data_IF_197312864693
#
_entry.id   IF_197312864693
#
_cell.length_a   1.000
_cell.length_b   1.000
_cell.length_c   1.000
_cell.angle_alpha   90.00
_cell.angle_beta   90.00
_cell.angle_gamma   90.00
#
_symmetry.space_group_name_H-M   'P 1'
#
loop_
_entity.id
_entity.type
_entity.pdbx_description
1 polymer ?
#
# COMPACT_ATOMS: atom_id res chain seq x y z
N UNK A 1 -8.28 -0.27 -15.23
CA UNK A 1 -9.16 0.10 -14.06
C UNK A 1 -8.31 0.34 -12.50
N UNK A 2 -8.67 1.57 -12.11
CA UNK A 2 -8.59 1.95 -10.55
C UNK A 2 -9.90 2.37 -10.01
N UNK A 3 -9.58 1.19 -8.91
CA UNK A 3 -11.15 1.78 -7.93
C UNK A 3 -10.82 1.42 -6.81
N UNK A 4 -11.68 1.92 -5.90
CA UNK A 4 -11.50 1.33 -4.18
C UNK A 4 -12.14 0.28 -3.73
N UNK A 5 -12.89 -0.43 -4.47
CA UNK A 5 -13.85 -1.61 -4.39
C UNK A 5 -13.22 -2.88 -4.92
N UNK A 6 -13.17 -3.65 -4.56
CA UNK A 6 -13.09 -5.57 -5.00
C UNK A 6 -14.54 -5.97 -5.27
N UNK A 7 -15.12 -5.44 -5.59
CA UNK A 7 -16.59 -5.32 -6.14
C UNK A 7 -16.42 -7.34 -7.14
N UNK A 8 -17.46 -7.65 -7.71
CA UNK A 8 -17.66 -9.11 -8.16
C UNK A 8 -17.15 -8.32 -10.22
N UNK A 9 -17.49 -7.11 -10.01
CA UNK A 9 -17.01 -6.88 -11.87
C UNK A 9 -15.49 -6.46 -12.12
N UNK A 10 -15.00 -6.16 -11.11
CA UNK A 10 -13.41 -5.90 -10.55
C UNK A 10 -12.69 -7.48 -10.84
N UNK A 11 -13.25 -8.42 -9.83
CA UNK A 11 -12.73 -9.75 -9.95
C UNK A 11 -12.91 -10.46 -11.24
N UNK A 12 -13.91 -10.13 -11.70
CA UNK A 12 -14.03 -10.84 -12.98
C UNK A 12 -12.95 -10.39 -14.51
N UNK A 13 -13.31 -8.87 -14.22
CA UNK A 13 -12.05 -8.29 -15.16
C UNK A 13 -10.60 -8.69 -14.86
N UNK A 14 -10.01 -8.93 -13.28
CA UNK A 14 -8.78 -9.38 -12.94
C UNK A 14 -8.97 -11.22 -13.65
N UNK A 15 -10.00 -12.04 -13.49
CA UNK A 15 -10.00 -13.19 -13.89
C UNK A 15 -9.57 -13.48 -15.23
N UNK A 16 -9.82 -12.50 -16.19
CA UNK A 16 -9.68 -12.33 -17.78
C UNK A 16 -8.88 -11.78 -18.27
N UNK A 17 -7.96 -11.63 -17.34
CA UNK A 17 -6.45 -10.79 -17.59
C UNK A 17 -6.20 -9.08 -17.77
N UNK A 18 -7.16 -8.40 -17.03
CA UNK A 18 -7.71 -6.92 -16.71
C UNK A 18 -6.52 -6.81 -15.70
N UNK A 19 -6.02 -5.27 -15.46
CA UNK A 19 -4.97 -4.92 -14.80
C UNK A 19 -5.51 -3.77 -13.93
N UNK A 20 -5.64 -3.99 -12.49
CA UNK A 20 -6.21 -3.04 -11.50
C UNK A 20 -5.24 -2.52 -11.00
N UNK A 21 -5.61 -1.67 -10.71
CA UNK A 21 -5.30 -0.17 -9.02
C UNK A 21 -6.40 -0.36 -8.60
N UNK A 22 -5.86 -0.69 -6.84
CA UNK A 22 -6.81 -1.26 -5.98
C UNK A 22 -6.37 -0.01 -4.67
N UNK A 23 -7.16 1.19 -4.61
CA UNK A 23 -6.85 2.01 -3.26
C UNK A 23 -8.00 2.21 -3.01
N UNK A 24 -8.13 1.51 -1.45
CA UNK A 24 -8.92 1.24 -0.44
C UNK A 24 -9.26 2.49 -0.02
N UNK A 25 -10.26 3.07 0.47
CA UNK A 25 -10.35 4.57 1.44
C UNK A 25 -10.10 3.87 2.62
N UNK A 26 -9.36 5.49 3.19
CA UNK A 26 -8.66 4.96 4.59
C UNK A 26 -9.92 4.48 5.56
N UNK A 27 -9.83 3.18 6.08
CA UNK A 27 -10.36 2.49 6.82
C UNK A 27 -11.51 1.32 6.46
N UNK A 28 -10.81 0.83 5.05
CA UNK A 28 -11.44 0.10 4.35
C UNK A 28 -11.12 -1.52 4.22
N UNK A 29 -9.99 -0.86 4.64
CA UNK A 29 -9.33 -2.57 5.10
C UNK A 29 -9.80 -3.04 6.44
N UNK A 30 -10.13 -4.31 6.52
CA UNK A 30 -10.65 -5.02 7.70
C UNK A 30 -9.35 -5.40 8.97
N UNK A 31 -9.81 -5.35 10.14
CA UNK A 31 -8.73 -5.23 11.12
C UNK A 31 -7.88 -6.52 11.29
N UNK A 32 -8.33 -7.88 10.27
CA UNK A 32 -7.86 -8.85 10.40
C UNK A 32 -6.83 -9.11 9.04
N UNK A 33 -7.50 -8.42 8.09
CA UNK A 33 -5.94 -7.49 7.32
C UNK A 33 -5.22 -6.94 7.65
N UNK A 34 -5.22 -6.12 8.40
CA UNK A 34 -4.37 -5.78 9.22
C UNK A 34 -4.54 -3.37 8.88
N UNK A 35 -5.88 -3.38 8.79
CA UNK A 35 -7.24 -2.47 9.13
C UNK A 35 -6.55 -1.18 10.69
N UNK A 36 -6.50 -2.20 11.47
CA UNK A 36 -6.13 -1.70 12.67
C UNK A 36 -4.88 -1.15 13.08
N UNK A 37 -3.41 -1.67 12.35
CA UNK A 37 -2.30 -0.85 12.35
C UNK A 37 -2.52 0.87 11.66
N UNK A 38 -2.42 1.77 12.68
CA UNK A 38 -2.20 2.84 12.12
C UNK A 38 -0.69 3.74 12.10
N UNK A 39 -0.86 3.96 10.26
CA UNK A 39 0.46 4.57 9.95
C UNK A 39 1.31 5.49 10.51
N UNK A 40 2.19 5.88 10.74
CA UNK A 40 3.15 7.14 11.45
C UNK A 40 4.34 7.25 11.19
N UNK A 41 4.96 8.30 11.64
CA UNK A 41 6.52 8.56 11.87
C UNK A 41 7.00 8.32 13.76
N UNK A 42 7.10 6.72 13.81
CA UNK A 42 7.69 6.78 15.16
C UNK A 42 9.09 6.55 15.03
N UNK A 43 10.18 7.40 15.93
CA UNK A 43 11.37 7.03 15.70
C UNK A 43 12.17 5.93 16.90
N UNK A 44 10.89 6.00 18.09
CA UNK A 44 11.18 5.39 19.07
C UNK A 44 10.48 3.78 18.85
N UNK A 45 11.46 2.58 19.08
CA UNK A 45 10.85 1.36 19.03
C UNK A 45 10.04 0.51 20.00
N UNK A 46 10.37 1.00 21.19
CA UNK A 46 9.73 1.19 22.62
C UNK A 46 8.08 1.83 22.62
N UNK A 47 8.21 2.68 22.21
CA UNK A 47 7.03 3.66 22.22
C UNK A 47 5.84 3.45 22.56
N UNK A 48 5.33 2.50 21.02
CA UNK A 48 4.36 1.64 20.79
C UNK A 48 4.09 0.60 21.92
N UNK A 49 5.17 -0.03 22.79
CA UNK A 49 4.94 -1.33 24.02
C UNK A 49 4.25 -0.36 25.22
N UNK A 50 4.92 0.52 25.55
CA UNK A 50 4.40 1.59 26.40
C UNK A 50 2.81 2.40 26.17
N UNK A 51 2.71 2.92 25.42
CA UNK A 51 1.69 3.43 24.64
C UNK A 51 0.18 2.57 24.55
N UNK A 52 0.81 1.33 24.83
CA UNK A 52 -0.33 -0.13 23.88
C UNK A 52 -1.84 0.02 24.36
N UNK A 53 -1.27 0.32 26.31
CA UNK A 53 -2.86 0.79 26.52
C UNK A 53 -3.86 1.65 26.56
N UNK A 54 -3.21 2.86 25.44
CA UNK A 54 -3.89 4.31 25.40
C UNK A 54 -4.04 4.57 24.42
N UNK A 55 -3.32 4.02 23.42
CA UNK A 55 -2.98 4.75 22.14
C UNK A 55 -3.06 2.92 21.04
N UNK A 56 -3.60 3.01 19.92
CA UNK A 56 -3.78 2.15 18.98
C UNK A 56 -2.11 1.74 18.54
N UNK A 57 -1.92 0.45 18.15
CA UNK A 57 -0.30 0.43 17.72
C UNK A 57 0.10 1.02 16.32
N UNK A 58 1.50 1.81 16.59
CA UNK A 58 1.88 2.39 15.33
C UNK A 58 2.93 1.93 14.08
N UNK A 59 2.63 2.03 13.28
CA UNK A 59 4.18 1.48 12.61
C UNK A 59 5.22 2.74 12.93
N UNK A 60 6.04 2.17 12.23
CA UNK A 60 7.17 3.31 12.69
C UNK A 60 7.87 3.78 11.45
N UNK A 61 6.95 3.32 10.03
CA UNK A 61 7.32 4.53 8.96
C UNK A 61 7.29 3.39 7.67
N UNK A 62 7.82 3.59 6.98
CA UNK A 62 7.83 3.20 5.38
C UNK A 62 9.46 3.07 5.06
N UNK A 63 9.44 1.66 3.82
CA UNK A 63 11.05 1.42 3.72
C UNK A 63 10.02 1.77 2.55
N UNK A 64 11.11 2.08 0.84
CA UNK A 64 11.08 2.15 -0.06
C UNK A 64 11.55 1.81 -1.29
N UNK A 65 11.79 0.79 -2.42
CA UNK A 65 12.64 1.10 -3.15
C UNK A 65 12.76 2.07 -3.98
N UNK A 66 13.31 3.25 -4.00
CA UNK A 66 13.85 4.13 -5.32
C UNK A 66 13.28 4.04 -6.42
N UNK A 67 14.41 2.74 -6.68
CA UNK A 67 14.65 2.65 -8.22
C UNK A 67 13.20 1.95 -8.37
N UNK A 68 12.44 1.21 -8.12
CA UNK A 68 11.57 0.47 -8.39
C UNK A 68 10.69 1.25 -9.38
N UNK A 69 10.43 0.91 -10.87
CA UNK A 69 9.24 1.24 -11.86
C UNK A 69 8.06 2.03 -11.44
N UNK A 70 7.54 1.66 -10.19
CA UNK A 70 6.51 1.91 -10.09
C UNK A 70 6.32 3.47 -9.42
N UNK A 71 7.53 3.68 -8.87
CA UNK A 71 8.22 4.99 -8.52
C UNK A 71 8.51 6.38 -8.77
N UNK A 72 8.62 5.94 -10.49
CA UNK A 72 9.91 6.30 -11.21
C UNK A 72 9.07 8.22 -11.36
N UNK A 73 7.75 8.30 -11.10
CA UNK A 73 7.40 9.67 -11.51
C UNK A 73 7.08 10.08 -10.19
N UNK A 74 7.30 9.56 -9.16
CA UNK A 74 6.79 9.62 -7.37
C UNK A 74 8.52 9.51 -7.03
N UNK A 75 9.45 10.88 -7.49
CA UNK A 75 10.80 10.36 -6.56
C UNK A 75 11.06 10.36 -5.54
N UNK A 76 11.45 9.33 -4.51
CA UNK A 76 11.46 9.04 -3.20
C UNK A 76 13.34 8.68 -2.78
N UNK A 77 13.47 8.61 -1.49
CA UNK A 77 14.36 8.35 -0.66
C UNK A 77 13.95 6.52 -0.77
N UNK A 78 14.61 5.90 0.46
CA UNK A 78 14.52 4.53 0.62
C UNK A 78 13.66 4.63 1.56
N UNK A 79 13.21 5.67 2.39
CA UNK A 79 12.60 5.53 3.73
C UNK A 79 11.53 7.03 3.13
N UNK A 80 10.65 7.12 4.17
CA UNK A 80 9.65 8.44 3.93
C UNK A 80 10.42 9.42 4.79
N UNK A 81 10.14 10.68 3.61
CA UNK A 81 10.06 12.27 3.82
C UNK A 81 8.93 12.84 3.75
N UNK A 82 9.02 14.06 3.79
CA UNK A 82 7.86 15.13 3.81
C UNK A 82 6.53 14.75 2.20
N UNK A 83 6.96 14.06 1.72
CA UNK A 83 5.75 14.00 0.73
C UNK A 83 5.32 12.42 1.05
N UNK A 84 5.58 11.66 1.75
CA UNK A 84 4.78 10.70 2.26
C UNK A 84 4.11 11.12 3.36
N UNK A 85 3.89 12.17 3.81
CA UNK A 85 2.96 12.79 5.23
C UNK A 85 1.43 12.51 5.02
N UNK A 86 1.02 12.69 3.49
CA UNK A 86 -0.71 13.08 3.35
C UNK A 86 -0.72 11.17 2.90
N UNK A 87 -0.22 10.47 2.19
CA UNK A 87 -0.28 8.92 2.13
C UNK A 87 -0.01 8.41 3.41
N UNK A 88 0.48 8.92 4.13
CA UNK A 88 0.69 8.11 5.39
C UNK A 88 -0.65 8.20 6.08
N UNK A 89 -1.75 9.37 6.38
CA UNK A 89 -2.65 9.86 7.13
C UNK A 89 -3.49 8.96 6.34
N UNK A 90 -3.75 8.97 5.66
CA UNK A 90 -4.84 8.37 4.39
C UNK A 90 -4.46 6.61 4.11
N UNK A 91 -3.66 6.50 4.72
CA UNK A 91 -3.24 5.00 4.08
C UNK A 91 -3.40 3.89 4.84
N UNK A 92 -4.02 2.95 4.59
CA UNK A 92 -4.36 1.36 5.07
C UNK A 92 -2.88 0.48 5.07
N UNK A 93 -2.58 -0.26 5.77
CA UNK A 93 -1.74 -1.23 6.52
C UNK A 93 -2.38 -2.59 5.56
N UNK A 94 -1.74 -3.43 4.86
CA UNK A 94 -2.25 -4.92 5.06
C UNK A 94 -1.07 -5.89 5.30
N UNK A 95 -1.72 -6.94 6.09
CA UNK A 95 -0.92 -8.09 6.44
C UNK A 95 -0.54 -8.71 5.17
N UNK A 96 0.78 -8.97 4.15
CA UNK A 96 1.22 -9.71 3.66
C UNK A 96 0.80 -11.12 3.45
N UNK A 97 1.16 -11.70 4.94
CA UNK A 97 1.19 -13.14 5.41
C UNK A 97 -0.49 -13.75 4.63
N UNK A 98 -1.22 -12.93 5.06
CA UNK A 98 -2.76 -13.22 5.06
C UNK A 98 -3.05 -13.21 3.43
N UNK A 99 -2.30 -13.10 2.54
CA UNK A 99 -2.58 -13.01 1.09
C UNK A 99 -1.80 -14.20 0.52
N UNK A 100 -0.41 -13.81 0.66
CA UNK A 100 0.87 -14.39 0.53
C UNK A 100 2.20 -14.48 1.27
N UNK A 101 2.85 -15.14 1.64
CA UNK A 101 3.93 -14.45 2.46
C UNK A 101 5.22 -14.52 1.80
N UNK A 102 5.15 -14.67 0.26
CA UNK A 102 5.75 -14.73 -0.51
C UNK A 102 6.26 -13.03 -1.54
N UNK A 103 5.17 -12.36 -1.38
CA UNK A 103 4.94 -11.06 -1.67
C UNK A 103 5.69 -9.85 -1.35
N UNK A 104 6.87 -9.46 -2.14
CA UNK A 104 7.79 -8.54 -1.64
C UNK A 104 6.70 -7.11 -2.05
N UNK A 105 6.87 -6.10 -1.23
CA UNK A 105 5.74 -4.95 -1.35
C UNK A 105 7.01 -3.69 -1.93
N UNK A 106 6.81 -2.98 -3.20
CA UNK A 106 7.25 -2.39 -3.11
C UNK A 106 7.62 -0.85 -2.32
N UNK A 107 6.24 -0.95 -1.65
CA UNK A 107 6.30 0.01 -0.12
C UNK A 107 5.99 -0.65 0.79
N UNK A 108 7.57 -0.87 1.41
CA UNK A 108 6.72 -1.76 2.83
C UNK A 108 5.99 -0.87 3.89
N UNK A 109 5.47 -1.10 4.94
CA UNK A 109 5.31 -0.03 6.17
C UNK A 109 6.59 -1.34 7.62
N UNK A 110 7.23 -0.57 7.89
CA UNK A 110 7.60 -0.69 9.53
C UNK A 110 6.83 -1.12 10.21
N UNK A 111 6.28 -2.43 10.77
CA UNK A 111 5.75 -2.27 12.17
C UNK A 111 6.60 -1.75 13.16
N UNK A 112 5.44 -2.54 14.61
CA UNK A 112 6.23 -2.58 15.68
C UNK A 112 7.04 -3.89 16.60
N UNK A 113 7.77 -3.52 16.79
CA UNK A 113 8.86 -4.85 17.30
C UNK A 113 8.11 -6.04 17.15
N UNK A 114 6.81 -5.84 18.36
CA UNK A 114 5.93 -6.92 19.27
C UNK A 114 5.01 -7.56 18.67
N UNK A 115 4.43 -7.00 17.43
CA UNK A 115 3.87 -7.40 16.83
C UNK A 115 4.41 -8.13 15.37
N UNK A 116 5.36 -7.61 14.95
CA UNK A 116 6.59 -7.46 14.12
C UNK A 116 6.04 -8.34 12.60
N UNK A 117 4.54 -7.76 12.21
CA UNK A 117 3.77 -8.35 11.02
C UNK A 117 4.78 -7.77 9.65
N UNK A 118 4.16 -8.87 8.47
CA UNK A 118 4.33 -8.00 7.40
C UNK A 118 3.32 -7.43 6.80
N UNK A 119 3.89 -6.44 6.59
CA UNK A 119 3.35 -5.15 6.46
C UNK A 119 3.52 -4.37 4.94
N UNK A 120 2.44 -4.05 3.90
CA UNK A 120 2.61 -3.57 2.77
C UNK A 120 1.82 -2.59 2.83
N UNK A 121 2.19 -1.59 1.97
CA UNK A 121 1.48 -0.46 1.82
C UNK A 121 1.39 0.14 0.24
N UNK A 122 2.25 -0.48 -0.67
CA UNK A 122 2.45 -0.59 -2.01
C UNK A 122 2.77 -2.19 -2.39
N UNK A 123 2.17 -3.08 -3.18
CA UNK A 123 2.09 -3.97 -3.83
C UNK A 123 1.50 -4.88 -4.88
N UNK A 124 2.41 -5.71 -5.46
CA UNK A 124 1.77 -6.33 -6.58
C UNK A 124 1.34 -7.62 -6.83
N UNK A 125 0.21 -8.58 -7.36
CA UNK A 125 0.06 -9.86 -7.43
C UNK A 125 -0.15 -10.17 -8.81
N UNK A 126 -0.36 -11.25 -9.26
CA UNK A 126 -1.30 -11.81 -10.18
C UNK A 126 -2.67 -12.45 -9.35
N UNK A 127 -3.66 -12.38 -10.30
CA UNK A 127 -5.00 -12.54 -9.96
C UNK A 127 -5.98 -13.25 -11.09
N UNK A 128 -5.47 -14.70 -11.17
CA UNK A 128 -6.00 -15.31 -12.49
C UNK A 128 -5.22 -14.98 -13.62
N UNK A 129 -5.74 -14.45 -14.63
CA UNK A 129 -5.12 -14.15 -15.61
C UNK A 129 -4.69 -12.70 -15.27
N UNK A 130 -5.18 -12.18 -14.96
CA UNK A 130 -4.93 -10.36 -14.20
C UNK A 130 -3.71 -10.21 -13.53
N UNK A 131 -3.81 -8.84 -13.72
CA UNK A 131 -2.57 -8.28 -12.60
C UNK A 131 -3.20 -7.40 -11.72
N UNK A 132 -2.54 -6.97 -10.46
CA UNK A 132 -3.29 -6.14 -9.66
C UNK A 132 -2.13 -5.49 -8.90
N UNK A 133 -2.42 -4.14 -8.87
CA UNK A 133 -1.22 -3.23 -7.58
C UNK A 133 -2.41 -2.99 -7.05
N UNK A 134 -2.24 -3.09 -5.65
CA UNK A 134 -2.14 -2.49 -4.53
C UNK A 134 -2.20 -1.48 -4.06
N UNK A 135 -2.47 -0.70 -3.70
CA UNK A 135 -1.72 0.76 -3.09
C UNK A 135 -2.89 1.19 -2.03
N UNK A 136 -2.46 0.80 -0.10
CA UNK A 136 -2.94 1.26 0.29
C UNK A 136 -3.55 2.37 1.02
N UNK A 137 -3.27 3.64 0.05
CA UNK A 137 -3.44 4.91 0.07
C UNK A 137 -4.72 4.94 -0.49
N UNK A 138 -5.39 5.78 0.20
CA UNK A 138 -6.84 6.49 -0.42
C UNK A 138 -6.47 7.84 -1.78
N UNK A 139 -6.32 7.14 -3.02
CA UNK A 139 -5.71 8.29 -4.09
C UNK A 139 -7.00 8.77 -4.74
N UNK A 140 -8.15 8.05 -3.83
CA UNK A 140 -9.13 8.90 -4.76
C UNK A 140 -9.85 10.28 -4.21
N UNK A 141 -9.36 10.16 -2.69
CA UNK A 141 -10.99 10.95 -2.34
C UNK A 141 -10.08 12.66 -2.17
N UNK A 142 -10.53 14.06 -2.25
CA UNK A 142 -9.87 15.04 -2.26
C UNK A 142 -9.02 15.23 -3.36
N UNK A 143 -9.05 14.65 -4.25
CA UNK A 143 -7.77 14.98 -5.00
C UNK A 143 -7.16 15.98 -5.91
N UNK A 144 -8.20 17.05 -5.51
CA UNK A 144 -8.16 18.32 -5.95
C UNK A 144 -7.44 19.61 -4.58
N UNK A 145 -7.38 18.69 -3.60
CA UNK A 145 -6.02 19.35 -2.90
C UNK A 145 -5.14 18.32 -2.09
N UNK A 146 -4.75 17.16 -3.01
CA UNK A 146 -3.61 16.64 -2.49
C UNK A 146 -3.13 16.28 -3.38
N UNK A 147 -2.04 17.10 -4.00
CA UNK A 147 -1.23 17.26 -4.79
C UNK A 147 0.18 16.04 -5.02
N UNK A 148 0.40 15.44 -3.52
CA UNK A 148 1.18 14.08 -3.65
C UNK A 148 0.12 12.67 -4.02
N UNK A 149 -0.47 12.71 -3.38
CA UNK A 149 -1.78 11.46 -3.98
C UNK A 149 -2.10 11.38 -5.40
N UNK A 150 -2.31 12.90 -6.18
CA UNK A 150 -2.48 13.01 -7.55
C UNK A 150 -1.11 12.28 -8.34
N UNK A 151 0.06 12.97 -7.58
CA UNK A 151 1.27 12.16 -8.47
C UNK A 151 2.16 11.02 -8.28
N UNK A 152 1.14 10.30 -6.77
CA UNK A 152 1.67 8.77 -6.72
C UNK A 152 0.23 8.27 -7.69
N UNK A 153 -0.69 8.22 -7.89
CA UNK A 153 -1.91 8.07 -8.33
C UNK A 153 -1.12 8.03 -10.08
N UNK A 154 -0.49 9.01 -10.52
CA UNK A 154 0.01 9.38 -11.74
C UNK A 154 1.29 8.01 -12.35
N UNK A 155 1.86 8.25 -10.76
CA UNK A 155 3.12 7.24 -10.97
C UNK A 155 2.78 5.61 -11.34
N UNK A 156 1.73 5.48 -10.22
CA UNK A 156 1.51 4.23 -10.19
C UNK A 156 0.66 3.61 -11.65
N UNK A 157 -0.26 4.33 -12.16
CA UNK A 157 -0.94 4.29 -12.86
C UNK A 157 -0.32 4.35 -14.58
N UNK A 158 0.84 4.83 -14.65
CA UNK A 158 1.93 4.94 -15.75
C UNK A 158 2.60 3.41 -15.70
N UNK A 159 3.29 3.44 -14.57
CA UNK A 159 4.00 2.11 -14.37
C UNK A 159 2.86 0.97 -15.02
N UNK A 160 1.92 1.03 -14.29
CA UNK A 160 1.14 -0.14 -15.10
C UNK A 160 0.72 -0.38 -16.31
N UNK A 161 1.14 0.81 -17.19
CA UNK A 161 1.08 0.76 -18.64
C UNK A 161 2.22 -0.19 -19.61
N UNK A 162 3.53 -0.35 -18.85
CA UNK A 162 4.60 -0.47 -18.89
C UNK A 162 5.07 -2.04 -18.84
N UNK A 163 5.42 -2.48 -19.62
CA UNK A 163 5.90 -3.89 -19.39
C UNK A 163 6.58 -4.32 -17.86
N UNK A 164 6.80 -3.33 -17.39
CA UNK A 164 7.99 -3.70 -15.85
C UNK A 164 6.41 -4.12 -15.09
N UNK A 165 5.32 -3.87 -15.13
CA UNK A 165 4.11 -4.19 -14.24
C UNK A 165 3.81 -5.69 -14.60
N UNK A 166 4.91 -6.92 -14.20
CA UNK A 166 5.02 -8.03 -14.39
C UNK A 166 5.28 -9.14 -13.01
N UNK A 167 3.74 -8.82 -12.02
CA UNK A 167 4.00 -9.22 -10.71
C UNK A 167 4.32 -11.00 -10.94
N UNK A 168 5.36 -11.48 -9.75
CA UNK A 168 5.48 -12.88 -10.09
C UNK A 168 4.87 -13.87 -9.24
N UNK A 169 4.16 -13.32 -8.30
CA UNK A 169 3.43 -14.35 -6.78
C UNK A 169 1.48 -14.11 -7.90
N UNK A 170 1.18 -15.43 -7.96
CA UNK A 170 -0.21 -15.69 -8.06
C UNK A 170 -0.71 -15.71 -7.08
N UNK A 171 -1.96 -14.93 -6.82
CA UNK A 171 -2.91 -14.97 -5.20
C UNK A 171 -4.43 -15.58 -5.57
#
# INVERSE_FOLDING_TARGET
VVTDTLDSRTIKLLKNGGKVLFTPRKGAISKEMGGEVTLGFSTIFWNTGWTLHLQPPYAFGILTDPEHPALRLFPTEFHQNYQWWDAMLHGNAVKLAEIDPQIQPIVRIVDDWFQNWSLGLIFEARVGKGKILVCGVDLLSDRENRLEARQLLHSLTSYMETEDFDPRITV
#
